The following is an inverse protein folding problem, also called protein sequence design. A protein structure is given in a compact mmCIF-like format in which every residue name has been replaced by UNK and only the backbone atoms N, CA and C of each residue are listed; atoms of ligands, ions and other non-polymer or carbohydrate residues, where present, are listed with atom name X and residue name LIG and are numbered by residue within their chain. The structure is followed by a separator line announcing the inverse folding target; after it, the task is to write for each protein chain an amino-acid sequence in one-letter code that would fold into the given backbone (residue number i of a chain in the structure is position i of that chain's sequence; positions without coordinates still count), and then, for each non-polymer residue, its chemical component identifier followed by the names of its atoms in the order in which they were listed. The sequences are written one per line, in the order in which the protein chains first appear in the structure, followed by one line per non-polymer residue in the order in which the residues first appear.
data_IF_252740927121
#
_entry.id   IF_252740927121
#
_cell.length_a   1.000
_cell.length_b   1.000
_cell.length_c   1.000
_cell.angle_alpha   90.00
_cell.angle_beta   90.00
_cell.angle_gamma   90.00
#
_symmetry.space_group_name_H-M   'P 1'
#
loop_
_entity.id
_entity.type
_entity.pdbx_description
1 polymer ?
#
# COMPACT_ATOMS: atom_id res chain seq x y z
N UNK A 1 49.95 2.48 62.55
CA UNK A 1 49.61 2.83 61.13
C UNK A 1 47.94 2.18 60.98
N UNK A 2 47.59 3.23 60.71
CA UNK A 2 45.94 2.79 59.52
C UNK A 2 46.00 2.87 58.49
N UNK A 3 46.22 2.20 57.18
CA UNK A 3 45.90 2.08 56.17
C UNK A 3 44.88 2.55 55.64
N UNK A 4 44.07 3.90 54.99
CA UNK A 4 42.79 3.69 54.42
C UNK A 4 42.78 3.50 53.20
N UNK A 5 42.04 2.96 52.79
CA UNK A 5 41.54 1.87 51.37
C UNK A 5 40.21 3.00 50.63
N UNK A 6 41.20 4.10 49.57
CA UNK A 6 40.35 4.59 48.69
C UNK A 6 39.48 3.39 47.96
N UNK A 7 38.33 3.23 47.71
CA UNK A 7 37.79 2.94 46.84
C UNK A 7 36.98 4.01 45.59
N UNK A 8 37.83 3.65 44.84
CA UNK A 8 37.57 4.28 43.67
C UNK A 8 35.96 3.72 42.67
N UNK A 9 35.23 4.35 43.35
CA UNK A 9 34.11 4.19 41.92
C UNK A 9 33.86 4.68 40.47
N UNK A 10 34.36 3.84 39.83
CA UNK A 10 34.48 3.39 38.35
C UNK A 10 32.76 3.81 37.74
N UNK A 11 32.71 5.52 37.87
CA UNK A 11 31.43 5.50 36.68
C UNK A 11 31.42 4.65 35.07
N UNK A 12 30.93 4.28 34.75
CA UNK A 12 30.45 3.42 33.60
C UNK A 12 29.20 4.42 32.72
N UNK A 13 30.12 5.85 32.31
CA UNK A 13 29.36 6.39 31.30
C UNK A 13 28.94 5.26 29.99
N UNK A 14 27.87 4.63 29.80
CA UNK A 14 27.33 3.84 28.66
C UNK A 14 26.48 5.71 28.13
N UNK A 15 27.31 5.50 26.79
CA UNK A 15 26.73 6.36 25.81
C UNK A 15 25.26 5.70 25.44
N UNK A 16 24.36 7.23 25.94
CA UNK A 16 23.00 6.83 25.51
C UNK A 16 23.18 7.39 24.11
N UNK A 17 23.06 6.12 23.65
CA UNK A 17 22.39 6.30 21.99
C UNK A 17 21.19 7.12 21.69
N UNK A 18 21.88 8.59 21.77
CA UNK A 18 20.39 9.21 21.11
C UNK A 18 19.46 8.55 20.02
N UNK A 19 18.23 8.19 20.65
CA UNK A 19 17.88 7.43 19.63
C UNK A 19 16.88 8.58 18.88
N UNK A 20 17.43 9.14 17.73
CA UNK A 20 16.86 10.15 16.67
C UNK A 20 15.56 10.02 16.62
N UNK A 21 14.57 10.53 17.25
CA UNK A 21 13.63 10.64 16.55
C UNK A 21 12.99 10.26 15.21
N UNK A 22 12.56 9.22 14.52
CA UNK A 22 12.52 9.29 13.00
C UNK A 22 11.09 10.06 12.99
N UNK A 23 11.26 11.04 11.88
CA UNK A 23 10.26 12.05 11.30
C UNK A 23 8.95 11.01 10.98
N UNK A 24 7.84 11.07 11.65
CA UNK A 24 6.50 10.16 11.39
C UNK A 24 5.88 10.47 9.86
N UNK A 25 6.44 11.99 9.14
CA UNK A 25 6.48 12.30 7.67
C UNK A 25 7.65 12.83 7.41
N UNK A 26 8.15 12.28 5.82
CA UNK A 26 9.33 13.08 5.58
C UNK A 26 8.67 13.40 3.78
N UNK A 27 9.17 14.00 3.56
CA UNK A 27 8.34 14.54 2.44
C UNK A 27 10.63 15.14 1.57
N UNK A 28 9.97 14.12 0.30
CA UNK A 28 11.19 14.24 -0.98
C UNK A 28 11.40 15.44 -1.88
N UNK A 29 12.21 15.73 -2.55
CA UNK A 29 12.86 16.74 -3.43
C UNK A 29 11.79 17.14 -4.44
N UNK A 30 10.75 16.22 -5.22
CA UNK A 30 9.54 16.24 -5.66
C UNK A 30 8.12 16.29 -5.18
N UNK A 31 8.26 16.57 -3.92
CA UNK A 31 6.93 16.72 -2.94
C UNK A 31 6.04 15.52 -2.85
N UNK A 32 6.72 14.24 -3.05
CA UNK A 32 6.03 13.21 -2.57
C UNK A 32 6.23 12.84 -1.01
N UNK A 33 5.07 12.92 -0.38
CA UNK A 33 5.34 12.75 0.92
C UNK A 33 5.17 10.91 1.39
N UNK A 34 5.78 11.02 2.74
CA UNK A 34 5.92 9.13 3.09
C UNK A 34 5.64 9.26 4.56
N UNK A 35 4.48 8.28 4.91
CA UNK A 35 4.22 7.73 6.34
C UNK A 35 5.56 6.90 6.72
N UNK A 36 6.06 6.97 7.56
CA UNK A 36 7.20 6.09 8.33
C UNK A 36 6.01 4.53 8.75
N UNK A 37 6.60 3.40 8.67
CA UNK A 37 6.08 2.60 8.94
C UNK A 37 6.66 1.58 9.52
N UNK A 38 6.14 0.99 11.30
CA UNK A 38 6.96 0.40 12.17
C UNK A 38 6.88 -1.06 12.00
N UNK A 39 8.25 -1.97 12.01
CA UNK A 39 8.08 -3.40 12.27
C UNK A 39 6.46 -3.73 13.13
N UNK A 40 5.98 -5.00 12.64
CA UNK A 40 5.02 -5.35 13.25
C UNK A 40 4.39 -6.66 12.28
N UNK A 41 3.16 -7.24 12.95
CA UNK A 41 2.73 -8.36 12.63
C UNK A 41 1.41 -8.22 11.76
N UNK A 42 0.86 -9.18 11.22
CA UNK A 42 -0.80 -9.14 11.13
C UNK A 42 -1.18 -10.12 10.47
N UNK A 43 -2.06 -11.01 10.38
CA UNK A 43 -3.07 -12.14 10.18
C UNK A 43 -3.14 -11.67 8.94
N UNK A 44 -2.83 -12.56 7.92
CA UNK A 44 -3.89 -12.10 6.46
C UNK A 44 -4.07 -13.61 6.32
N UNK A 45 -5.40 -13.30 5.57
CA UNK A 45 -6.36 -14.67 4.74
C UNK A 45 -7.32 -15.08 5.91
N UNK A 46 -7.38 -14.83 6.77
CA UNK A 46 -8.12 -15.42 7.60
C UNK A 46 -9.83 -14.36 8.14
N UNK A 47 -9.96 -13.74 6.93
CA UNK A 47 -11.04 -12.72 6.95
C UNK A 47 -11.78 -13.96 5.87
N UNK A 48 -12.90 -14.04 6.87
CA UNK A 48 -14.22 -14.79 5.28
C UNK A 48 -14.79 -12.91 4.71
N UNK A 49 -14.72 -12.52 3.58
CA UNK A 49 -15.70 -11.78 2.87
C UNK A 49 -17.05 -11.92 3.33
N UNK A 50 -17.59 -10.68 3.50
CA UNK A 50 -18.99 -10.73 4.22
C UNK A 50 -19.69 -11.29 2.89
N UNK A 51 -20.19 -12.30 3.05
CA UNK A 51 -21.18 -12.57 1.95
C UNK A 51 -22.77 -12.35 2.27
N UNK A 52 -23.04 -10.95 1.42
CA UNK A 52 -25.03 -11.04 1.91
C UNK A 52 -25.05 -11.48 0.88
N UNK A 53 -27.07 -12.03 1.63
CA UNK A 53 -27.61 -13.04 0.88
C UNK A 53 -28.50 -11.46 0.88
N UNK A 54 -28.72 -11.31 -0.63
CA UNK A 54 -29.75 -10.53 -1.20
C UNK A 54 -31.42 -10.89 -1.96
N UNK A 55 -32.26 -10.26 -1.62
CA UNK A 55 -33.34 -10.80 -1.98
C UNK A 55 -33.53 -11.32 -3.25
N UNK A 56 -32.75 -11.35 -3.88
CA UNK A 56 -32.67 -11.77 -5.35
C UNK A 56 -31.58 -13.09 -5.26
N UNK A 57 -30.87 -13.09 -4.19
CA UNK A 57 -29.86 -14.81 -4.32
C UNK A 57 -31.21 -16.05 -3.46
N UNK A 58 -30.65 -16.89 -4.74
CA UNK A 58 -31.17 -18.20 -4.23
C UNK A 58 -29.72 -18.78 -2.75
N UNK A 59 -30.56 -19.67 -2.06
CA UNK A 59 -30.29 -20.32 -0.89
C UNK A 59 -28.84 -21.04 -1.72
N UNK A 60 -29.29 -21.81 -2.36
CA UNK A 60 -28.13 -22.13 -3.36
C UNK A 60 -26.60 -21.53 -3.92
N UNK A 61 -27.00 -20.29 -4.19
CA UNK A 61 -25.79 -19.43 -4.84
C UNK A 61 -25.52 -18.60 -3.22
N UNK A 62 -26.34 -18.65 -2.80
CA UNK A 62 -25.86 -17.66 -1.01
C UNK A 62 -24.39 -18.92 -0.54
N UNK A 63 -25.07 -20.19 -0.55
CA UNK A 63 -24.02 -20.93 -0.05
C UNK A 63 -22.75 -21.21 -0.71
N UNK A 64 -22.76 -21.15 -1.91
CA UNK A 64 -22.07 -21.40 -2.89
C UNK A 64 -20.96 -20.04 -2.56
N UNK A 65 -21.30 -18.95 -2.62
CA UNK A 65 -20.75 -18.00 -2.66
C UNK A 65 -19.65 -17.69 -0.98
N UNK A 66 -20.69 -18.29 0.27
CA UNK A 66 -20.08 -18.70 1.15
C UNK A 66 -19.15 -19.68 1.43
N UNK A 67 -19.05 -20.78 0.52
CA UNK A 67 -17.87 -21.41 0.29
C UNK A 67 -16.77 -21.31 -0.12
N UNK A 68 -16.91 -20.41 -1.42
CA UNK A 68 -15.90 -19.90 -2.01
C UNK A 68 -14.90 -18.52 -1.22
N UNK A 69 -15.78 -17.74 -0.46
CA UNK A 69 -15.59 -17.07 0.46
C UNK A 69 -14.56 -17.64 1.47
N UNK A 70 -15.00 -18.42 1.93
CA UNK A 70 -14.17 -19.28 3.34
C UNK A 70 -12.61 -20.48 1.92
N UNK A 71 -13.06 -20.64 0.95
CA UNK A 71 -11.76 -21.36 0.26
C UNK A 71 -10.84 -20.02 -0.17
N UNK A 72 -11.13 -18.94 -0.22
CA UNK A 72 -10.19 -17.77 -0.73
C UNK A 72 -9.31 -17.21 0.76
N UNK A 73 -10.58 -17.33 1.89
CA UNK A 73 -9.84 -16.69 3.11
C UNK A 73 -9.09 -17.12 3.56
N UNK A 74 -9.39 -18.92 3.81
CA UNK A 74 -8.43 -19.92 4.99
C UNK A 74 -7.60 -20.41 4.44
N UNK A 75 -6.24 -20.75 4.30
CA UNK A 75 -6.01 -20.96 6.47
C UNK A 75 -5.47 -19.46 6.85
N UNK A 76 -5.50 -18.72 5.82
CA UNK A 76 -4.61 -17.36 6.47
C UNK A 76 -3.10 -18.20 7.04
N UNK A 77 -2.47 -16.83 7.35
CA UNK A 77 -1.00 -17.24 8.22
C UNK A 77 -0.43 -15.85 8.53
N UNK A 78 0.43 -15.59 9.83
CA UNK A 78 0.87 -14.91 10.30
C UNK A 78 2.10 -14.08 9.39
N UNK A 79 1.96 -12.61 9.02
CA UNK A 79 2.79 -12.04 8.34
C UNK A 79 3.90 -11.56 9.12
N UNK A 80 5.08 -10.92 9.28
CA UNK A 80 5.85 -10.34 9.73
C UNK A 80 6.52 -9.23 9.35
N UNK A 81 6.23 -7.73 8.98
CA UNK A 81 6.84 -6.60 8.76
C UNK A 81 8.62 -6.77 9.93
N UNK A 82 9.13 -6.97 9.28
CA UNK A 82 10.69 -7.30 10.21
C UNK A 82 11.40 -5.73 9.99
N UNK A 83 11.34 -5.00 9.05
CA UNK A 83 12.21 -3.67 8.95
C UNK A 83 11.21 -2.88 8.70
N UNK A 84 11.34 -1.61 9.68
CA UNK A 84 10.95 -0.50 9.00
C UNK A 84 10.72 0.28 7.71
N UNK A 85 9.98 0.55 7.20
CA UNK A 85 9.82 1.65 6.23
C UNK A 85 8.95 2.74 5.55
N UNK A 86 8.84 3.66 5.23
CA UNK A 86 8.32 4.84 4.30
C UNK A 86 7.31 4.33 3.42
N UNK A 87 6.14 4.66 3.23
CA UNK A 87 5.37 4.19 1.83
C UNK A 87 5.01 5.85 2.04
N UNK A 88 4.54 6.14 0.39
CA UNK A 88 3.86 6.93 -0.09
C UNK A 88 2.53 7.56 1.02
N UNK A 89 2.27 8.75 1.04
CA UNK A 89 1.02 8.82 1.85
C UNK A 89 -0.06 8.92 0.57
N UNK A 90 0.40 9.14 -0.51
CA UNK A 90 -0.98 8.91 -1.64
C UNK A 90 -0.16 8.53 -2.71
N UNK A 91 -1.03 7.41 -3.43
CA UNK A 91 -0.46 7.40 -4.95
C UNK A 91 0.38 8.68 -5.61
N UNK A 92 1.08 7.69 -6.60
CA UNK A 92 2.05 8.92 -7.71
C UNK A 92 1.05 9.32 -8.33
N UNK A 93 1.63 11.07 -7.92
CA UNK A 93 0.62 12.12 -8.86
C UNK A 93 0.66 11.69 -10.05
N UNK A 94 0.11 12.37 -11.31
CA UNK A 94 0.62 13.08 -12.58
C UNK A 94 1.50 13.90 -12.93
N UNK A 95 1.36 14.90 -11.65
CA UNK A 95 2.45 16.04 -11.77
C UNK A 95 3.52 15.72 -11.08
N UNK A 96 4.01 14.94 -10.10
CA UNK A 96 5.58 13.83 -9.70
C UNK A 96 5.76 12.96 -10.55
N UNK A 97 4.59 12.27 -11.63
CA UNK A 97 5.39 11.65 -12.75
C UNK A 97 6.03 12.70 -13.58
N UNK A 98 5.52 13.41 -14.23
CA UNK A 98 5.63 14.14 -15.39
C UNK A 98 7.09 15.03 -15.04
N UNK A 99 7.42 15.01 -13.82
CA UNK A 99 8.63 15.71 -13.01
C UNK A 99 9.61 14.69 -13.16
N UNK A 100 9.39 13.52 -13.13
CA UNK A 100 10.79 12.58 -13.42
C UNK A 100 10.67 11.94 -14.60
N UNK A 101 9.19 11.33 -15.47
CA UNK A 101 9.25 11.12 -16.66
C UNK A 101 9.51 11.61 -17.72
N UNK A 102 9.23 13.40 -17.76
CA UNK A 102 8.93 14.17 -18.88
C UNK A 102 7.47 14.26 -19.61
N UNK A 103 6.81 13.43 -19.61
CA UNK A 103 5.39 12.97 -20.17
C UNK A 103 4.21 12.56 -19.27
N UNK A 104 2.97 12.34 -19.83
CA UNK A 104 1.41 11.93 -19.04
C UNK A 104 1.08 10.72 -19.47
N UNK A 105 1.08 9.42 -19.25
CA UNK A 105 0.71 8.14 -19.97
C UNK A 105 -0.86 8.23 -19.96
N UNK A 106 -1.62 8.97 -18.36
CA UNK A 106 -2.75 9.17 -17.92
C UNK A 106 -4.02 9.55 -18.71
N UNK A 107 -5.04 8.52 -19.11
CA UNK A 107 -6.06 8.74 -19.63
C UNK A 107 -7.16 9.92 -18.83
N UNK A 108 -7.03 10.14 -17.77
CA UNK A 108 -8.23 10.75 -17.05
C UNK A 108 -7.18 12.61 -16.68
N UNK A 109 -6.86 12.93 -17.71
CA UNK A 109 -6.16 14.39 -17.55
C UNK A 109 -7.20 15.29 -18.86
N UNK A 110 -6.89 16.52 -18.86
CA UNK A 110 -7.36 17.66 -19.40
C UNK A 110 -8.82 18.04 -19.23
N UNK A 111 -9.62 17.91 -20.43
CA UNK A 111 -11.26 18.11 -20.18
C UNK A 111 -11.75 16.42 -19.61
N UNK A 112 -11.54 15.75 -19.84
CA UNK A 112 -11.76 14.23 -18.87
C UNK A 112 -12.24 14.84 -17.18
N UNK A 113 -11.36 15.39 -16.75
CA UNK A 113 -11.34 15.58 -15.59
C UNK A 113 -11.83 16.93 -15.26
N UNK A 114 -12.73 17.35 -13.98
CA UNK A 114 -13.27 18.92 -13.58
C UNK A 114 -12.30 19.29 -12.95
N UNK A 115 -10.91 19.11 -12.30
CA UNK A 115 -9.99 19.90 -11.33
C UNK A 115 -8.89 19.30 -11.91
N UNK A 116 -8.04 19.95 -11.18
CA UNK A 116 -6.60 19.54 -11.14
C UNK A 116 -5.97 18.07 -11.42
N UNK A 117 -5.92 17.95 -12.66
CA UNK A 117 -5.40 16.34 -13.51
C UNK A 117 -3.75 16.38 -12.49
N UNK A 118 -2.91 17.60 -12.44
CA UNK A 118 -1.80 17.09 -11.88
C UNK A 118 -1.72 16.69 -10.96
N UNK A 119 -2.91 16.41 -9.84
CA UNK A 119 -3.56 15.88 -8.71
C UNK A 119 -3.89 14.79 -8.62
N UNK A 120 -4.15 14.32 -9.59
CA UNK A 120 -4.78 12.92 -9.67
C UNK A 120 -3.96 11.93 -9.67
N UNK A 121 -3.66 10.35 -9.63
CA UNK A 121 -3.10 9.57 -9.75
C UNK A 121 -2.87 9.63 -10.97
N UNK A 122 -1.55 9.32 -11.32
CA UNK A 122 -0.85 9.11 -12.68
C UNK A 122 -1.77 7.04 -12.79
N UNK A 123 -2.05 7.18 -14.02
CA UNK A 123 -2.71 6.03 -14.40
C UNK A 123 -2.35 5.53 -16.20
N UNK A 124 -2.78 4.46 -16.37
CA UNK A 124 -2.30 3.73 -17.56
C UNK A 124 -1.26 3.60 -18.03
N UNK A 125 -0.53 2.93 -17.20
CA UNK A 125 0.62 2.36 -17.00
C UNK A 125 1.31 0.96 -16.44
N UNK A 126 2.21 0.38 -16.95
CA UNK A 126 2.14 -0.73 -17.10
C UNK A 126 3.35 -0.97 -15.85
N UNK A 127 3.53 -2.30 -14.91
CA UNK A 127 4.59 -2.50 -14.42
C UNK A 127 5.96 -2.19 -14.31
N UNK A 128 6.42 -2.48 -15.41
CA UNK A 128 7.45 -1.84 -16.07
C UNK A 128 7.96 -0.41 -16.04
N UNK A 129 6.45 0.55 -16.74
CA UNK A 129 6.72 1.82 -16.69
C UNK A 129 6.64 2.24 -15.16
N UNK A 130 6.13 1.51 -14.27
CA UNK A 130 6.44 2.08 -12.96
C UNK A 130 8.04 1.97 -12.26
N UNK A 131 8.41 0.79 -13.01
CA UNK A 131 9.86 0.73 -12.19
C UNK A 131 10.88 1.33 -12.86
N UNK A 132 10.42 2.22 -14.38
CA UNK A 132 11.23 2.80 -14.62
C UNK A 132 11.14 4.47 -14.04
N UNK A 133 9.91 4.99 -13.25
CA UNK A 133 9.70 5.79 -12.76
C UNK A 133 10.51 5.50 -11.47
N UNK A 134 10.72 4.41 -10.45
CA UNK A 134 11.42 4.46 -10.05
C UNK A 134 13.04 4.12 -9.90
N UNK A 135 13.39 3.85 -11.13
CA UNK A 135 14.60 3.94 -11.37
C UNK A 135 15.04 5.47 -11.39
N UNK A 136 14.61 6.50 -12.27
CA UNK A 136 14.41 7.78 -12.36
C UNK A 136 14.41 8.59 -11.30
N UNK A 137 13.35 8.00 -10.42
CA UNK A 137 13.69 8.92 -8.90
C UNK A 137 15.15 8.71 -8.34
N UNK A 138 15.04 6.99 -8.47
CA UNK A 138 16.44 7.24 -7.24
C UNK A 138 17.75 7.67 -8.12
N UNK A 139 17.71 7.85 -9.50
CA UNK A 139 19.08 8.79 -10.15
C UNK A 139 19.02 9.63 -9.68
N UNK A 140 17.39 10.91 -9.70
CA UNK A 140 17.35 12.36 -9.09
C UNK A 140 17.25 12.26 -7.36
N UNK A 141 17.28 11.08 -6.72
CA UNK A 141 17.76 11.31 -5.41
C UNK A 141 18.84 10.39 -4.66
N UNK A 142 20.01 10.62 -5.54
CA UNK A 142 21.33 9.82 -5.24
C UNK A 142 21.84 9.95 -3.81
N UNK A 143 21.94 9.23 -3.47
CA UNK A 143 22.94 8.67 -1.90
C UNK A 143 21.72 9.47 -0.97
N UNK A 144 20.83 9.90 -0.78
CA UNK A 144 19.54 10.28 0.03
C UNK A 144 18.38 9.18 -0.18
N UNK A 145 18.19 8.59 -0.38
CA UNK A 145 17.01 7.20 -0.42
C UNK A 145 16.92 6.53 -1.41
N UNK A 146 16.17 5.17 -1.19
CA UNK A 146 16.20 4.01 -2.03
C UNK A 146 14.70 4.06 -2.15
N UNK A 147 14.51 4.25 -3.39
CA UNK A 147 12.50 3.94 -3.50
C UNK A 147 12.81 2.37 -4.62
N UNK A 148 11.35 1.67 -4.17
CA UNK A 148 10.64 0.72 -5.00
C UNK A 148 9.63 0.66 -4.75
N UNK A 149 8.94 -0.20 -5.36
CA UNK A 149 7.40 -0.47 -5.01
C UNK A 149 7.10 -1.38 -3.57
N UNK A 150 6.02 -1.13 -3.44
CA UNK A 150 5.93 -2.00 -2.10
C UNK A 150 5.67 -3.67 -2.15
N UNK A 151 6.49 -4.71 -0.99
CA UNK A 151 5.72 -5.64 -1.09
C UNK A 151 4.28 -6.08 -1.21
N UNK A 152 3.78 -6.69 -1.41
CA UNK A 152 2.37 -7.16 -1.25
C UNK A 152 1.72 -7.44 0.27
N UNK A 153 2.19 -7.69 1.20
CA UNK A 153 1.96 -7.76 2.34
C UNK A 153 2.73 -6.39 3.12
N UNK A 154 3.73 -5.61 2.60
CA UNK A 154 3.59 -4.55 3.32
C UNK A 154 2.34 -3.21 2.95
N UNK A 155 1.97 -3.67 1.31
CA UNK A 155 0.70 -2.85 1.21
C UNK A 155 -0.27 -2.78 1.82
N UNK A 156 -0.48 -4.38 2.16
CA UNK A 156 -1.69 -4.64 3.37
C UNK A 156 -1.51 -4.17 4.55
N UNK A 157 -0.13 -4.22 5.44
CA UNK A 157 -0.25 -4.26 6.75
C UNK A 157 -0.59 -2.46 6.65
N UNK A 158 0.39 -1.97 5.40
CA UNK A 158 0.10 -0.21 5.82
C UNK A 158 -1.42 -0.14 5.53
N UNK A 159 -2.09 -0.45 4.60
CA UNK A 159 -3.67 -0.31 4.18
C UNK A 159 -4.60 -0.66 5.82
N UNK A 160 -3.90 -1.89 6.31
CA UNK A 160 -4.95 -2.01 7.79
C UNK A 160 -4.88 -1.14 8.51
N UNK A 161 -3.67 -0.54 8.79
CA UNK A 161 -3.15 0.77 10.14
C UNK A 161 -3.00 -0.03 10.97
N UNK A 162 -3.12 -0.88 11.97
CA UNK A 162 -3.20 -1.52 12.96
C UNK A 162 -4.69 -2.85 13.07
N UNK A 163 -5.57 -2.53 11.87
CA UNK A 163 -6.91 -3.07 12.11
C UNK A 163 -6.81 -4.40 12.11
N UNK A 164 -6.81 -5.46 12.61
CA UNK A 164 -7.41 -6.82 12.75
C UNK A 164 -7.94 -7.71 12.19
N UNK A 165 -9.18 -6.59 11.72
CA UNK A 165 -10.28 -7.50 10.84
C UNK A 165 -10.26 -6.53 9.52
N UNK A 166 -11.00 -7.01 8.63
CA UNK A 166 -11.37 -6.50 7.64
C UNK A 166 -11.98 -4.97 7.52
N UNK A 167 -12.02 -4.51 6.68
CA UNK A 167 -12.45 -2.88 6.60
C UNK A 167 -13.96 -3.24 6.44
N UNK A 168 -15.04 -2.83 7.45
CA UNK A 168 -16.07 -2.62 7.40
C UNK A 168 -16.77 -1.86 6.16
N UNK A 169 -18.03 -1.75 5.65
CA UNK A 169 -18.99 -1.08 4.91
C UNK A 169 -18.65 0.50 4.89
N UNK A 170 -18.71 0.56 6.35
CA UNK A 170 -19.55 2.20 6.39
C UNK A 170 -18.39 2.82 6.64
N UNK A 171 -16.89 2.30 6.75
CA UNK A 171 -15.82 2.64 6.64
C UNK A 171 -15.24 2.49 4.94
N UNK A 172 -15.68 2.07 4.20
CA UNK A 172 -15.37 1.89 3.16
C UNK A 172 -15.11 3.15 2.83
N UNK A 173 -16.69 3.38 2.72
CA UNK A 173 -17.64 4.32 2.13
C UNK A 173 -16.55 5.72 2.25
N UNK A 174 -16.35 6.09 3.61
CA UNK A 174 -15.45 6.77 4.15
C UNK A 174 -14.25 7.28 3.65
N UNK A 175 -13.50 5.88 3.49
CA UNK A 175 -11.67 5.86 2.78
C UNK A 175 -11.39 5.41 1.33
N UNK A 176 -12.63 4.65 1.03
CA UNK A 176 -12.56 4.23 -0.67
C UNK A 176 -13.24 5.40 -1.54
N UNK A 177 -12.38 5.52 -2.74
CA UNK A 177 -12.88 5.77 -3.92
C UNK A 177 -12.93 5.38 -4.87
N UNK A 178 -14.69 4.85 -4.70
CA UNK A 178 -14.85 3.61 -5.62
C UNK A 178 -16.34 3.74 -6.38
N UNK A 179 -16.79 3.21 -6.83
CA UNK A 179 -18.43 3.58 -7.68
C UNK A 179 -18.51 4.38 -8.13
N UNK A 180 -17.50 5.01 -8.74
CA UNK A 180 -17.17 6.70 -10.06
C UNK A 180 -17.41 6.07 -11.11
N UNK A 181 -17.10 7.13 -12.04
CA UNK A 181 -16.50 6.72 -13.44
C UNK A 181 -14.84 7.76 -14.01
N UNK A 182 -14.39 8.54 -13.01
CA UNK A 182 -13.14 8.80 -13.26
C UNK A 182 -12.15 8.42 -11.93
N UNK A 183 -10.98 8.57 -12.16
CA UNK A 183 -10.11 9.36 -10.91
C UNK A 183 -10.64 10.29 -10.61
N UNK A 184 -9.77 10.15 -8.89
CA UNK A 184 -10.24 11.73 -8.30
C UNK A 184 -8.99 12.31 -7.77
N UNK A 185 -8.69 13.55 -7.41
CA UNK A 185 -7.95 14.14 -6.57
C UNK A 185 -6.98 13.43 -5.46
N UNK A 186 -6.19 12.85 -5.11
CA UNK A 186 -5.44 11.88 -4.56
C UNK A 186 -5.78 12.86 -2.74
N UNK A 187 -5.87 12.13 -1.86
CA UNK A 187 -6.24 12.47 -0.58
C UNK A 187 -7.68 13.20 -0.41
N UNK A 188 -8.69 13.13 -1.03
CA UNK A 188 -10.07 13.50 -1.10
C UNK A 188 -10.84 12.87 -0.04
N UNK A 189 -10.66 11.89 0.20
CA UNK A 189 -11.39 10.85 1.01
C UNK A 189 -10.60 11.06 3.09
N UNK A 190 -11.31 10.23 3.59
CA UNK A 190 -10.83 10.23 5.22
C UNK A 190 -9.25 9.50 4.98
N UNK A 191 -8.18 9.27 5.59
CA UNK A 191 -6.93 9.05 6.11
C UNK A 191 -6.93 7.55 6.60
N UNK A 192 -6.54 6.48 6.71
CA UNK A 192 -6.47 5.24 7.35
C UNK A 192 -5.83 5.93 9.11
N UNK A 193 -6.04 5.38 10.21
CA UNK A 193 -5.15 5.37 11.30
C UNK A 193 -3.55 5.53 11.18
N UNK A 194 -2.99 5.57 10.10
CA UNK A 194 -1.46 5.78 10.08
C UNK A 194 -1.17 6.87 9.24
N UNK A 195 -2.34 7.50 8.60
CA UNK A 195 -2.50 9.05 7.99
C UNK A 195 -2.07 8.63 6.47
N UNK A 196 -2.93 7.08 5.76
CA UNK A 196 -2.32 7.03 4.09
C UNK A 196 -3.73 7.22 3.49
N UNK A 197 -3.73 7.59 2.42
CA UNK A 197 -4.90 7.68 1.89
C UNK A 197 -5.12 7.09 0.57
N UNK A 198 -6.44 6.61 0.54
CA UNK A 198 -7.09 6.01 -1.03
C UNK A 198 -6.23 4.57 -1.08
N UNK A 199 -5.75 3.95 0.01
CA UNK A 199 -5.80 2.78 0.32
C UNK A 199 -6.56 1.72 -0.37
N UNK A 200 -8.02 2.45 -0.64
CA UNK A 200 -9.19 1.42 -1.54
C UNK A 200 -9.45 2.49 -2.27
N UNK A 201 -9.59 2.28 -3.76
CA UNK A 201 -10.27 2.79 -4.83
C UNK A 201 -9.36 3.77 -5.30
N UNK A 202 -9.78 4.35 -5.86
CA UNK A 202 -9.12 5.89 -7.18
C UNK A 202 -8.15 4.79 -7.94
N UNK A 203 -7.02 4.18 -8.00
CA UNK A 203 -6.79 3.26 -8.86
C UNK A 203 -5.96 2.13 -8.33
N UNK A 204 -6.21 0.92 -8.69
CA UNK A 204 -5.02 -0.46 -8.18
C UNK A 204 -3.96 0.23 -8.26
N UNK A 205 -3.34 -0.45 -7.51
CA UNK A 205 -1.77 0.23 -7.49
C UNK A 205 -0.72 -1.47 -7.35
N UNK A 206 0.20 -0.88 -8.10
CA UNK A 206 1.26 -2.06 -8.66
C UNK A 206 2.13 -2.14 -7.44
N UNK A 207 2.36 -3.48 -6.97
CA UNK A 207 3.30 -3.78 -6.40
C UNK A 207 4.55 -4.49 -7.07
N UNK A 208 5.31 -5.09 -6.03
CA UNK A 208 6.49 -5.92 -6.69
C UNK A 208 6.46 -7.63 -6.73
N UNK A 209 5.48 -7.99 -6.15
CA UNK A 209 5.38 -9.67 -6.05
C UNK A 209 4.90 -9.70 -7.50
N UNK A 210 5.13 -11.60 -7.76
CA UNK A 210 4.45 -11.81 -8.91
C UNK A 210 3.14 -12.78 -8.15
N UNK A 211 1.91 -12.59 -9.17
CA UNK A 211 0.16 -12.98 -8.78
C UNK A 211 0.56 -14.39 -8.63
N UNK A 212 -0.01 -15.02 -7.55
CA UNK A 212 -0.42 -16.39 -7.04
C UNK A 212 -2.07 -16.53 -6.40
N UNK A 213 -2.99 -16.96 -7.41
CA UNK A 213 -3.93 -16.82 -6.63
C UNK A 213 -4.37 -17.36 -5.39
N UNK A 214 -3.17 -18.15 -5.33
CA UNK A 214 -3.23 -19.07 -3.86
C UNK A 214 -2.50 -18.16 -2.73
N UNK A 215 -2.44 -17.37 -2.79
CA UNK A 215 -1.39 -16.26 -2.21
C UNK A 215 -1.71 -16.27 -0.39
N UNK A 216 -2.80 -17.15 -0.03
CA UNK A 216 -3.29 -16.93 1.09
C UNK A 216 -3.41 -18.32 1.67
N UNK A 217 -3.19 -18.94 0.57
CA UNK A 217 -2.89 -20.78 1.35
C UNK A 217 -1.27 -21.31 1.14
N UNK A 218 -0.57 -20.49 0.16
CA UNK A 218 0.82 -20.27 0.06
C UNK A 218 1.62 -19.40 1.30
N UNK A 219 2.27 -19.68 1.68
CA UNK A 219 3.11 -18.66 2.75
C UNK A 219 4.13 -18.02 2.13
N UNK A 220 4.64 -18.00 1.11
CA UNK A 220 5.75 -17.63 0.11
C UNK A 220 5.41 -17.03 -0.92
N UNK A 221 5.54 -16.23 -0.94
CA UNK A 221 5.07 -15.45 -2.60
C UNK A 221 6.07 -15.87 -3.52
N UNK A 222 5.65 -16.24 -4.94
CA UNK A 222 6.62 -16.60 -5.94
C UNK A 222 7.45 -15.69 -6.55
N UNK A 223 8.82 -16.52 -6.64
CA UNK A 223 10.26 -15.58 -7.45
C UNK A 223 9.78 -15.55 -8.67
N UNK A 224 8.80 -16.01 -9.25
CA UNK A 224 8.76 -15.94 -10.85
C UNK A 224 7.59 -16.11 -10.99
N UNK A 225 6.89 -15.23 -12.09
CA UNK A 225 5.85 -14.99 -12.76
C UNK A 225 5.54 -14.45 -13.98
N UNK A 226 4.27 -14.59 -14.36
CA UNK A 226 4.17 -13.92 -15.77
C UNK A 226 3.48 -12.63 -15.59
N UNK A 227 2.66 -12.42 -14.25
CA UNK A 227 1.90 -11.01 -14.12
C UNK A 227 2.19 -10.70 -12.66
N UNK A 228 2.29 -9.69 -12.28
CA UNK A 228 2.37 -8.91 -10.87
C UNK A 228 1.22 -8.70 -10.25
N UNK A 229 1.27 -8.66 -9.14
CA UNK A 229 -0.07 -8.36 -8.17
C UNK A 229 -0.77 -7.00 -8.27
N UNK A 230 -1.90 -6.56 -8.59
CA UNK A 230 -2.66 -5.21 -7.77
C UNK A 230 -3.43 -5.53 -6.57
N UNK A 231 -3.22 -4.31 -5.99
CA UNK A 231 -4.30 -3.85 -4.88
C UNK A 231 -4.59 -2.77 -4.58
N UNK A 232 -5.64 -2.89 -3.77
CA UNK A 232 -6.81 -1.43 -3.62
C UNK A 232 -7.84 -1.54 -4.19
N UNK A 233 -8.26 -2.13 -5.54
CA UNK A 233 -9.19 -2.02 -6.35
C UNK A 233 -9.28 -0.42 -6.91
N UNK A 234 -10.21 -0.26 -8.11
CA UNK A 234 -9.85 1.66 -8.21
C UNK A 234 -11.58 2.24 -8.19
N UNK A 235 -11.47 3.40 -8.72
CA UNK A 235 -12.45 3.89 -8.53
C UNK A 235 -13.69 3.09 -9.37
N UNK A 236 -13.69 2.63 -10.58
CA UNK A 236 -14.62 1.41 -11.32
C UNK A 236 -14.68 0.36 -10.41
N UNK A 237 -14.36 0.26 -9.17
CA UNK A 237 -14.84 -1.22 -8.34
C UNK A 237 -16.04 -1.05 -7.41
N UNK A 238 -16.32 -2.14 -7.35
CA UNK A 238 -17.61 -2.32 -6.48
C UNK A 238 -17.27 -2.59 -5.11
N UNK A 239 -17.82 -1.84 -4.53
CA UNK A 239 -17.70 -2.21 -3.04
C UNK A 239 -17.55 -3.01 -2.13
N UNK A 240 -17.62 -3.93 -2.64
CA UNK A 240 -17.55 -5.51 -2.81
C UNK A 240 -16.17 -5.73 -2.29
N UNK A 241 -15.25 -5.15 -3.42
CA UNK A 241 -13.46 -5.57 -3.92
C UNK A 241 -12.63 -4.60 -2.85
N UNK A 242 -13.54 -3.70 -2.61
CA UNK A 242 -12.54 -2.91 -1.99
C UNK A 242 -12.56 -3.42 -0.56
N UNK A 243 -11.65 -4.28 -0.39
CA UNK A 243 -10.97 -4.71 1.07
C UNK A 243 -9.63 -4.95 0.86
N UNK A 244 -8.78 -4.81 2.37
CA UNK A 244 -7.28 -4.72 2.40
C UNK A 244 -6.63 -6.33 1.43
N UNK A 245 -7.55 -7.76 2.09
CA UNK A 245 -7.36 -8.41 1.05
C UNK A 245 -7.01 -8.56 -0.77
N UNK A 246 -7.83 -7.59 -0.81
CA UNK A 246 -8.02 -8.18 -2.55
C UNK A 246 -7.17 -7.23 -3.29
N UNK A 247 -6.38 -8.19 -4.54
CA UNK A 247 -5.59 -8.86 -5.23
C UNK A 247 -5.89 -9.17 -6.39
N UNK A 248 -5.01 -9.08 -7.16
CA UNK A 248 -5.60 -8.80 -8.75
C UNK A 248 -4.21 -9.19 -9.56
N UNK A 249 -4.74 -10.11 -10.61
CA UNK A 249 -3.49 -10.35 -11.62
C UNK A 249 -3.43 -8.68 -12.67
N UNK A 250 -2.40 -8.09 -12.55
CA UNK A 250 -2.00 -7.07 -13.42
C UNK A 250 -2.03 -7.33 -15.00
N UNK A 251 -3.02 -6.34 -15.49
CA UNK A 251 -2.98 -6.38 -17.08
C UNK A 251 -1.74 -5.70 -17.13
N UNK A 252 -1.16 -5.42 -18.68
CA UNK A 252 0.06 -4.57 -19.05
C UNK A 252 -0.41 -3.02 -18.36
N UNK A 253 -1.24 -2.54 -19.07
CA UNK A 253 -1.29 -1.15 -18.85
C UNK A 253 -3.52 -1.14 -18.93
N UNK A 254 -3.96 -0.33 -17.94
CA UNK A 254 -5.16 0.10 -18.12
C UNK A 254 -5.23 1.75 -17.15
N UNK A 255 -6.48 2.35 -17.67
CA UNK A 255 -6.69 3.27 -16.76
C UNK A 255 -7.39 3.43 -15.31
N UNK A 256 -7.30 2.69 -14.80
CA UNK A 256 -7.41 2.71 -13.83
C UNK A 256 -6.49 1.60 -13.05
N UNK A 257 -5.15 1.74 -13.15
CA UNK A 257 -4.01 1.29 -12.87
C UNK A 257 -2.66 2.11 -12.73
N UNK A 258 -2.37 2.54 -11.03
CA UNK A 258 -0.91 3.46 -10.92
C UNK A 258 -0.06 2.61 -9.89
N UNK A 259 0.20 3.35 -9.31
CA UNK A 259 0.99 2.74 -8.14
C UNK A 259 1.07 4.08 -6.81
N UNK A 260 1.62 3.42 -5.97
CA UNK A 260 2.45 4.52 -4.88
C UNK A 260 3.89 3.60 -4.64
N UNK A 261 4.67 4.68 -3.87
CA UNK A 261 6.25 3.63 -3.89
C UNK A 261 6.76 3.94 -2.14
N UNK A 262 7.54 2.62 -2.26
CA UNK A 262 8.66 2.60 -0.74
C UNK A 262 9.78 3.11 -1.08
N UNK A 263 9.72 4.18 0.14
CA UNK A 263 11.11 4.24 0.69
C UNK A 263 11.82 3.31 1.18
N UNK A 264 12.89 3.00 1.50
CA UNK A 264 13.62 2.48 2.39
C UNK A 264 14.59 3.06 3.45
N UNK A 265 14.90 2.89 4.58
CA UNK A 265 15.35 3.10 5.73
C UNK A 265 16.90 2.66 5.78
N UNK A 266 18.12 3.61 5.32
CA UNK A 266 19.47 3.17 5.39
C UNK A 266 19.80 2.76 6.86
#
# INVERSE_FOLDING_TARGET
MRARLYKILLLCLFPTSLLCAQDSVFTNSIGMKFIFIKPGNMIVGKFQPTVYKTSQSSDSVYRIALEMAKHDAMPGFEVNIKQPYYIGQFEVTQGQWEKIMGTNPSFFKGDKVKDNASQHPVENISWNDAQQFIKKLNESEKGKAVYRLPLEFEWEYAARAGAKDDISWNDIRKTAMIAITTTSIVGKKQPNAWGLYDMLGNVWEWVQDYYNEKIFADTVPPKKGKEHVLKGASFYGDVKNATYMTHAAGPASKYDVGFRVVMEIK
#
